data_IF_259549807806
#
_entry.id   IF_259549807806
#
_cell.length_a   1.000
_cell.length_b   1.000
_cell.length_c   1.000
_cell.angle_alpha   90.00
_cell.angle_beta   90.00
_cell.angle_gamma   90.00
#
_symmetry.space_group_name_H-M   'P 1'
#
loop_
_entity.id
_entity.type
_entity.pdbx_description
1 polymer ?
#
# COMPACT_ATOMS: atom_id res chain seq x y z
N UNK A 1 -7.66 5.18 -13.61
CA UNK A 1 -6.56 4.13 -14.07
C UNK A 1 -7.17 3.32 -14.04
N UNK A 2 -6.29 2.13 -14.74
CA UNK A 2 -6.70 1.13 -15.13
C UNK A 2 -6.00 0.10 -13.80
N UNK A 3 -6.77 -0.69 -13.17
CA UNK A 3 -6.10 -1.85 -11.84
C UNK A 3 -6.06 -3.13 -12.49
N UNK A 4 -5.09 -3.98 -11.95
CA UNK A 4 -5.35 -5.06 -12.25
C UNK A 4 -6.81 -5.71 -11.63
N UNK A 5 -6.76 -7.06 -12.42
CA UNK A 5 -8.33 -7.75 -12.29
C UNK A 5 -8.14 -9.50 -11.93
N UNK A 6 -8.19 -9.31 -10.74
CA UNK A 6 -7.97 -10.96 -10.19
C UNK A 6 -9.46 -11.24 -9.64
N UNK A 7 -9.29 -12.05 -8.09
CA UNK A 7 -10.48 -12.94 -7.52
C UNK A 7 -11.14 -11.18 -6.58
N UNK A 8 -12.27 -11.41 -6.91
CA UNK A 8 -12.92 -10.52 -5.71
C UNK A 8 -12.34 -10.66 -4.41
N UNK A 9 -11.74 -11.34 -3.75
CA UNK A 9 -11.10 -11.35 -2.31
C UNK A 9 -10.18 -10.31 -2.38
N UNK A 10 -9.35 -10.78 -3.51
CA UNK A 10 -7.76 -10.21 -3.39
C UNK A 10 -8.05 -8.87 -4.07
N UNK A 11 -8.92 -8.93 -4.51
CA UNK A 11 -9.18 -6.83 -5.23
C UNK A 11 -9.29 -6.23 -4.01
N UNK A 12 -10.23 -6.85 -3.04
CA UNK A 12 -10.97 -6.55 -1.74
C UNK A 12 -10.30 -6.19 -1.19
N UNK A 13 -8.90 -7.14 -0.75
CA UNK A 13 -7.31 -7.12 -0.07
C UNK A 13 -7.13 -5.76 -0.13
N UNK A 14 -6.10 -5.54 -1.42
CA UNK A 14 -5.78 -4.66 -2.01
C UNK A 14 -6.45 -3.25 -1.90
N UNK A 15 -7.66 -2.99 -1.77
CA UNK A 15 -8.69 -1.93 -1.57
C UNK A 15 -8.35 -1.34 -0.05
N UNK A 16 -8.21 -2.60 0.82
CA UNK A 16 -8.37 -2.64 1.88
C UNK A 16 -6.56 -2.02 2.27
N UNK A 17 -5.86 -2.47 1.81
CA UNK A 17 -4.41 -2.02 1.94
C UNK A 17 -4.07 -0.87 2.08
N UNK A 18 -5.12 0.00 0.50
CA UNK A 18 -4.67 1.45 0.17
C UNK A 18 -5.46 2.37 1.07
N UNK A 19 -6.52 1.97 1.22
CA UNK A 19 -7.42 2.37 2.68
C UNK A 19 -6.48 2.72 3.95
N UNK A 20 -6.10 1.25 4.75
CA UNK A 20 -4.94 1.68 5.30
C UNK A 20 -3.81 2.77 5.95
N UNK A 21 -3.33 2.78 4.33
CA UNK A 21 -1.85 3.33 4.34
C UNK A 21 -2.33 4.81 3.96
N UNK A 22 -3.66 5.08 3.08
CA UNK A 22 -3.40 6.45 3.09
C UNK A 22 -4.91 7.35 3.42
N UNK A 23 -5.64 6.39 3.58
CA UNK A 23 -6.99 6.81 4.10
C UNK A 23 -7.81 7.26 4.00
N UNK A 24 -9.64 7.77 3.97
CA UNK A 24 -10.17 8.00 3.30
C UNK A 24 -10.44 8.85 2.42
N UNK A 25 -9.94 9.81 3.30
CA UNK A 25 -9.75 11.15 2.54
C UNK A 25 -8.78 11.59 1.23
N UNK A 26 -7.98 11.43 1.89
CA UNK A 26 -6.66 11.38 0.79
C UNK A 26 -6.65 10.20 -0.66
N UNK A 27 -7.77 9.23 -0.59
CA UNK A 27 -7.99 8.26 -1.47
C UNK A 27 -8.89 9.17 -2.22
N UNK A 28 -10.08 9.80 -1.74
CA UNK A 28 -10.89 10.08 -3.04
C UNK A 28 -10.57 11.42 -3.43
N UNK A 29 -9.64 12.05 -3.22
CA UNK A 29 -8.45 13.11 -3.44
C UNK A 29 -7.30 13.36 -4.21
N UNK A 30 -6.75 11.81 -4.87
CA UNK A 30 -6.12 11.53 -5.42
C UNK A 30 -6.50 10.10 -6.49
N UNK A 31 -5.85 9.86 -7.37
CA UNK A 31 -6.26 8.30 -8.90
C UNK A 31 -5.94 7.34 -7.25
N UNK A 32 -7.09 6.97 -6.78
CA UNK A 32 -7.20 6.01 -5.71
C UNK A 32 -5.95 5.84 -4.84
N UNK A 33 -5.35 6.68 -4.64
CA UNK A 33 -3.88 6.66 -3.62
C UNK A 33 -2.72 5.87 -4.59
N UNK A 34 -2.77 5.69 -5.84
CA UNK A 34 -1.91 5.37 -6.49
C UNK A 34 -0.77 6.26 -6.53
N UNK A 35 -1.25 7.98 -6.59
CA UNK A 35 -0.24 8.92 -6.90
C UNK A 35 -0.05 9.63 -5.42
N UNK A 36 -0.23 8.87 -4.02
CA UNK A 36 0.38 9.46 -3.01
C UNK A 36 1.54 9.29 -2.71
N UNK A 37 2.30 10.43 -2.24
CA UNK A 37 3.55 10.46 -1.20
C UNK A 37 2.86 10.77 -0.08
N UNK A 38 3.82 10.08 0.92
CA UNK A 38 3.70 9.83 2.39
C UNK A 38 3.72 11.61 2.96
N UNK A 39 2.99 11.64 4.24
CA UNK A 39 2.80 13.33 4.50
C UNK A 39 3.74 13.31 5.31
N UNK A 40 4.47 14.08 5.43
CA UNK A 40 5.35 14.92 6.12
C UNK A 40 5.07 15.23 7.68
N UNK A 41 6.21 15.64 8.40
CA UNK A 41 5.55 16.25 9.60
C UNK A 41 5.21 17.64 9.57
N UNK A 42 5.02 18.54 8.40
CA UNK A 42 4.86 19.39 7.96
C UNK A 42 2.96 19.30 7.30
N UNK A 43 2.36 17.94 7.93
CA UNK A 43 1.06 17.83 7.63
C UNK A 43 0.45 18.16 5.83
N UNK A 44 1.24 17.98 5.20
CA UNK A 44 1.07 18.53 3.78
C UNK A 44 0.68 17.24 2.80
N UNK A 45 -0.55 16.61 2.73
CA UNK A 45 -0.21 16.03 1.79
C UNK A 45 0.36 16.46 0.09
N UNK A 46 1.06 15.52 -0.55
CA UNK A 46 1.34 15.66 -1.60
C UNK A 46 1.11 14.17 -2.52
N UNK A 47 1.01 14.77 -3.89
CA UNK A 47 1.01 13.34 -5.39
C UNK A 47 1.87 14.10 -6.25
N UNK A 48 2.50 12.64 -6.97
CA UNK A 48 2.98 13.01 -8.25
C UNK A 48 1.89 12.95 -9.03
N UNK A 49 2.60 13.48 -10.64
CA UNK A 49 1.85 13.52 -11.94
C UNK A 49 2.29 12.39 -13.20
N UNK A 50 3.34 11.87 -12.66
CA UNK A 50 4.06 10.87 -13.56
C UNK A 50 4.33 9.21 -13.31
N UNK A 51 3.40 8.69 -13.59
CA UNK A 51 4.14 7.48 -13.39
C UNK A 51 5.09 6.24 -14.10
N UNK A 52 6.03 7.21 -14.85
CA UNK A 52 6.58 6.59 -15.57
C UNK A 52 7.97 5.71 -14.54
N UNK A 53 8.17 6.49 -13.28
CA UNK A 53 8.95 5.60 -12.16
C UNK A 53 8.26 6.32 -11.06
N UNK A 54 8.75 5.52 -9.88
CA UNK A 54 9.10 5.94 -8.38
C UNK A 54 9.05 7.78 -8.07
N UNK A 55 8.50 8.32 -7.40
CA UNK A 55 8.57 9.48 -7.60
C UNK A 55 9.46 10.44 -7.13
N UNK A 56 10.37 9.08 -6.39
CA UNK A 56 12.11 9.91 -6.06
C UNK A 56 12.94 8.62 -6.90
N UNK A 57 13.17 8.51 -7.49
CA UNK A 57 13.82 7.95 -8.58
C UNK A 57 14.95 8.58 -9.05
N UNK A 58 14.46 9.98 -9.27
CA UNK A 58 14.99 11.18 -9.76
C UNK A 58 15.81 11.69 -8.62
N UNK A 59 16.03 11.00 -7.74
CA UNK A 59 17.21 11.80 -6.31
C UNK A 59 16.43 12.54 -5.27
N UNK A 60 15.59 13.32 -5.71
CA UNK A 60 14.80 14.04 -4.40
C UNK A 60 14.71 13.70 -3.30
N UNK A 61 15.51 14.28 -1.87
CA UNK A 61 15.17 13.80 -0.79
C UNK A 61 13.72 13.56 -0.48
N UNK A 62 14.10 12.09 0.60
CA UNK A 62 12.43 11.98 1.35
C UNK A 62 11.57 12.57 2.22
N UNK A 63 10.49 13.03 2.07
CA UNK A 63 9.57 14.05 3.04
C UNK A 63 10.41 13.58 4.59
N UNK A 64 10.29 14.87 5.37
CA UNK A 64 10.61 14.68 7.01
C UNK A 64 9.07 14.13 7.78
N UNK A 65 9.65 12.90 8.73
CA UNK A 65 8.49 12.40 9.40
C UNK A 65 8.15 12.61 10.55
N UNK A 66 9.47 12.95 11.12
CA UNK A 66 9.67 13.34 12.44
C UNK A 66 10.42 14.32 13.18
N UNK A 67 10.80 14.75 14.40
CA UNK A 67 11.43 16.11 14.68
C UNK A 67 12.48 15.54 14.98
N UNK A 68 13.15 14.60 14.64
CA UNK A 68 14.65 13.33 14.69
C UNK A 68 15.20 13.74 13.29
N UNK A 69 14.50 14.53 12.51
CA UNK A 69 14.42 14.80 10.62
C UNK A 69 14.54 13.22 10.17
N UNK A 70 13.77 12.28 10.36
CA UNK A 70 14.20 11.19 9.85
C UNK A 70 12.98 11.47 8.41
N UNK A 71 13.17 10.65 7.26
CA UNK A 71 12.85 10.62 6.06
C UNK A 71 12.21 9.61 5.75
N UNK A 72 11.54 9.84 4.68
CA UNK A 72 10.61 8.41 3.94
C UNK A 72 10.23 9.41 2.44
N UNK A 73 10.20 7.85 1.83
CA UNK A 73 10.39 8.28 0.41
C UNK A 73 9.32 7.34 0.04
N UNK A 74 7.78 6.89 0.94
CA UNK A 74 7.08 5.70 0.96
C UNK A 74 5.72 6.66 0.01
N UNK A 75 5.37 5.74 -1.41
CA UNK A 75 4.65 6.56 -2.04
C UNK A 75 3.64 5.32 -2.18
N UNK A 76 3.08 5.94 -3.86
CA UNK A 76 1.94 4.90 -4.34
C UNK A 76 0.76 4.41 -3.35
N UNK A 77 -0.50 3.52 -3.81
CA UNK A 77 -1.28 3.39 -3.25
C UNK A 77 -1.37 2.16 -1.51
N UNK A 78 0.08 1.67 -2.28
CA UNK A 78 0.82 0.72 -0.93
C UNK A 78 1.96 1.16 0.12
N UNK A 79 2.47 2.59 -0.23
CA UNK A 79 3.74 3.51 0.68
C UNK A 79 4.96 2.70 0.16
N UNK A 80 4.85 2.36 -1.44
CA UNK A 80 6.24 1.62 -1.13
C UNK A 80 7.39 2.57 -1.06
N UNK A 81 8.91 1.73 -0.51
CA UNK A 81 9.94 2.64 -0.38
C UNK A 81 10.59 2.46 -1.63
N UNK A 82 11.23 3.79 -1.92
CA UNK A 82 12.35 3.95 -3.37
C UNK A 82 13.30 2.83 -3.18
N UNK A 83 14.06 2.73 -2.19
CA UNK A 83 15.44 1.12 -1.55
C UNK A 83 15.00 -0.15 -2.29
N UNK A 84 13.36 -0.08 -2.27
CA UNK A 84 13.27 -1.55 -2.65
C UNK A 84 12.40 -1.36 -4.43
N UNK A 85 12.44 -0.23 -4.90
CA UNK A 85 11.79 -0.49 -6.06
C UNK A 85 12.60 -1.23 -7.52
N UNK A 86 14.08 -0.75 -7.08
CA UNK A 86 15.12 -1.20 -8.32
C UNK A 86 14.98 -2.93 -7.70
N UNK A 87 14.56 -3.11 -7.08
CA UNK A 87 14.83 -4.84 -6.65
C UNK A 87 13.27 -5.10 -7.27
N UNK A 88 12.18 -5.47 -6.81
CA UNK A 88 10.48 -5.50 -7.37
C UNK A 88 10.51 -4.91 -8.74
N UNK A 89 10.85 -4.12 -9.50
CA UNK A 89 11.15 -3.25 -10.92
C UNK A 89 11.25 -4.30 -11.72
N UNK A 90 12.79 -4.76 -11.52
CA UNK A 90 13.52 -5.93 -12.07
C UNK A 90 12.96 -7.08 -11.73
N UNK A 91 12.84 -7.95 -10.83
CA UNK A 91 12.24 -9.28 -10.56
C UNK A 91 10.95 -9.48 -10.94
N UNK A 92 10.10 -8.43 -11.60
CA UNK A 92 9.03 -8.53 -11.80
C UNK A 92 8.74 -7.91 -13.27
N UNK A 93 9.62 -7.14 -13.67
CA UNK A 93 9.18 -6.40 -14.87
C UNK A 93 8.48 -5.52 -15.26
N UNK A 94 8.33 -5.02 -14.08
CA UNK A 94 7.52 -3.42 -13.84
C UNK A 94 8.10 -2.64 -14.70
N UNK A 95 7.34 -2.17 -15.98
CA UNK A 95 7.41 -0.63 -16.86
C UNK A 95 7.94 0.11 -16.49
N UNK A 96 6.62 0.43 -15.50
CA UNK A 96 6.22 1.56 -14.96
C UNK A 96 6.16 1.40 -13.37
N UNK A 97 5.88 2.83 -12.63
CA UNK A 97 5.19 2.66 -11.19
C UNK A 97 4.13 3.45 -11.26
N UNK A 98 2.80 2.61 -12.35
CA UNK A 98 1.34 2.72 -12.57
C UNK A 98 0.47 1.87 -11.47
N UNK A 99 -0.64 2.20 -11.79
CA UNK A 99 -1.52 1.58 -10.79
C UNK A 99 -1.22 -0.42 -10.79
N UNK A 100 -0.89 -0.27 -12.12
CA UNK A 100 -0.93 -2.51 -12.52
C UNK A 100 0.68 -3.11 -11.81
N UNK A 101 1.79 -1.81 -12.09
CA UNK A 101 2.84 -2.49 -11.32
C UNK A 101 2.82 -2.26 -10.16
N UNK A 102 2.40 -1.25 -9.49
CA UNK A 102 2.29 -1.33 -7.90
C UNK A 102 0.93 -2.76 -7.30
N UNK A 103 0.10 -2.58 -7.82
CA UNK A 103 -0.44 -3.81 -7.89
C UNK A 103 0.08 -4.95 -7.53
N UNK A 104 0.76 -5.18 -8.69
CA UNK A 104 1.66 -6.44 -8.89
C UNK A 104 2.69 -7.14 -8.31
N UNK A 105 3.24 -5.40 -7.66
CA UNK A 105 3.96 -5.38 -6.26
C UNK A 105 3.87 -5.92 -5.68
N UNK A 106 2.53 -5.14 -4.85
CA UNK A 106 2.09 -5.63 -3.66
C UNK A 106 1.07 -7.01 -3.62
N UNK A 107 0.97 -7.76 -4.71
CA UNK A 107 0.66 -9.34 -4.68
C UNK A 107 1.44 -9.95 -4.39
N UNK A 108 2.70 -9.50 -4.73
CA UNK A 108 3.90 -10.22 -4.83
C UNK A 108 4.31 -10.45 -3.32
N UNK A 109 4.45 -9.27 -2.63
CA UNK A 109 4.73 -8.90 -1.23
C UNK A 109 3.51 -10.12 -0.22
N UNK A 110 2.17 -9.94 -0.65
CA UNK A 110 1.59 -10.75 -0.08
C UNK A 110 1.66 -12.24 -0.35
N UNK A 111 2.20 -12.75 -1.03
CA UNK A 111 2.84 -14.44 -1.74
C UNK A 111 4.11 -14.61 -0.93
N UNK A 112 5.27 -13.67 -0.62
CA UNK A 112 5.92 -13.77 -0.07
C UNK A 112 6.12 -14.12 1.50
N UNK A 113 4.51 -13.63 1.73
CA UNK A 113 4.20 -13.37 3.08
C UNK A 113 3.17 -14.84 3.55
N UNK A 114 3.18 -15.24 2.40
CA UNK A 114 2.64 -16.96 2.06
C UNK A 114 0.78 -16.32 2.55
N UNK A 115 0.74 -15.12 2.42
CA UNK A 115 -1.09 -14.88 2.66
C UNK A 115 -1.75 -15.25 1.51
N UNK A 116 -1.71 -15.42 0.43
CA UNK A 116 -2.06 -15.52 -0.74
C UNK A 116 -3.46 -16.66 -0.77
N UNK A 117 -3.08 -17.63 -0.24
CA UNK A 117 -4.31 -19.11 -0.05
C UNK A 117 -5.12 -18.38 1.17
N UNK A 118 -4.59 -17.89 2.37
CA UNK A 118 -5.46 -17.30 3.19
C UNK A 118 -6.60 -15.84 2.55
N UNK A 119 -5.95 -15.14 2.01
CA UNK A 119 -7.03 -14.12 1.30
C UNK A 119 -8.24 -14.99 0.19
N UNK A 120 -7.93 -15.92 -0.87
CA UNK A 120 -8.44 -16.57 -1.64
C UNK A 120 -9.88 -17.06 -0.71
N UNK A 121 -9.33 -17.84 0.59
CA UNK A 121 -10.57 -18.39 1.32
C UNK A 121 -11.23 -17.54 2.15
N UNK A 122 -10.51 -16.22 2.32
CA UNK A 122 -11.54 -14.86 3.19
C UNK A 122 -11.34 -14.98 4.51
N UNK A 123 -10.06 -15.69 4.88
CA UNK A 123 -9.26 -15.87 5.94
C UNK A 123 -8.61 -14.70 6.43
N UNK A 124 -9.51 -13.61 6.08
CA UNK A 124 -8.46 -12.12 5.91
C UNK A 124 -7.90 -11.27 7.30
N UNK A 125 -8.50 -11.56 8.89
CA UNK A 125 -7.23 -11.29 9.89
C UNK A 125 -6.07 -12.26 10.21
N UNK A 126 -5.99 -13.87 9.56
CA UNK A 126 -4.81 -14.20 9.22
C UNK A 126 -3.49 -13.27 8.15
N UNK A 127 -4.75 -13.09 7.21
CA UNK A 127 -4.19 -12.07 5.75
C UNK A 127 -3.16 -11.42 6.28
N UNK A 128 -3.76 -10.56 7.37
CA UNK A 128 -3.64 -9.24 7.84
C UNK A 128 -2.33 -9.09 8.84
N UNK A 129 -2.75 -10.27 9.38
CA UNK A 129 -1.47 -10.75 10.87
C UNK A 129 0.13 -11.43 9.91
N UNK A 130 -0.03 -11.92 8.90
CA UNK A 130 0.77 -12.27 7.98
C UNK A 130 1.94 -11.48 7.22
N UNK A 131 1.05 -10.10 7.10
CA UNK A 131 1.32 -9.13 6.02
C UNK A 131 1.99 -7.84 6.91
N UNK A 132 1.40 -7.51 8.28
CA UNK A 132 1.98 -6.66 8.97
C UNK A 132 3.16 -6.00 9.42
N UNK A 133 3.75 -6.80 8.91
CA UNK A 133 5.68 -5.98 9.04
C UNK A 133 5.88 -5.72 7.10
N UNK A 134 4.72 -5.60 6.48
CA UNK A 134 4.97 -4.73 5.62
C UNK A 134 4.70 -3.74 5.63
N UNK A 135 3.40 -3.24 6.01
CA UNK A 135 2.50 -2.55 6.15
C UNK A 135 2.70 -1.70 7.26
N UNK A 136 3.14 -0.49 7.46
CA UNK A 136 2.94 -0.07 9.00
C UNK A 136 1.47 0.60 9.87
N UNK A 137 0.73 0.63 8.70
CA UNK A 137 -0.39 0.78 9.08
C UNK A 137 -1.22 -0.31 9.92
N UNK A 138 -1.18 -1.47 9.43
CA UNK A 138 -1.96 -2.90 9.76
C UNK A 138 -1.67 -3.11 11.22
N UNK A 139 -2.69 -3.27 11.97
CA UNK A 139 -2.72 -3.57 13.60
C UNK A 139 -1.67 -5.11 13.52
N UNK A 140 -0.70 -4.26 14.76
CA UNK A 140 0.21 -4.82 15.50
C UNK A 140 1.27 -5.28 14.40
N UNK A 141 1.92 -4.14 13.45
CA UNK A 141 2.73 -3.69 13.12
C UNK A 141 4.07 -3.06 13.71
N UNK A 142 3.56 -2.14 14.85
CA UNK A 142 4.82 -2.25 16.17
C UNK A 142 5.54 -0.71 15.23
N UNK A 143 5.67 0.00 14.37
CA UNK A 143 6.21 0.57 13.41
C UNK A 143 6.12 1.84 14.62
N UNK A 144 5.18 1.76 16.22
CA UNK A 144 5.25 3.43 16.76
C UNK A 144 4.06 4.40 16.03
N UNK A 145 3.37 4.00 14.60
CA UNK A 145 2.20 4.62 13.86
C UNK A 145 0.99 4.36 14.10
N UNK A 146 0.39 5.10 14.34
CA UNK A 146 -1.31 4.89 14.21
C UNK A 146 -1.65 3.79 13.49
N UNK A 147 -2.15 2.56 14.14
CA UNK A 147 -2.44 1.50 13.34
C UNK A 147 -4.08 1.50 13.36
N UNK A 148 -4.24 0.87 12.33
CA UNK A 148 -6.37 1.00 12.44
C UNK A 148 -6.81 -0.62 12.87
N UNK A 149 -8.02 -0.51 13.77
CA UNK A 149 -8.65 -1.22 14.45
C UNK A 149 -8.82 -2.69 13.60
N UNK A 150 -8.63 -4.11 13.71
CA UNK A 150 -8.82 -5.30 13.05
C UNK A 150 -10.03 -4.87 12.78
N UNK A 151 -11.54 -4.64 13.19
CA UNK A 151 -12.77 -4.55 12.97
C UNK A 151 -13.07 -3.54 11.88
N UNK A 152 -11.89 -2.43 11.42
CA UNK A 152 -12.05 -1.49 10.62
C UNK A 152 -11.80 -1.54 9.32
N UNK A 153 -10.55 -2.68 8.99
CA UNK A 153 -10.17 -3.71 8.31
C UNK A 153 -10.87 -4.31 7.61
N UNK A 154 -11.55 -5.24 8.74
CA UNK A 154 -12.74 -6.29 8.08
C UNK A 154 -13.91 -5.52 7.28
N UNK A 155 -14.18 -4.59 7.94
CA UNK A 155 -15.44 -4.02 7.56
C UNK A 155 -15.27 -3.06 6.05
N UNK A 156 -13.80 -2.82 6.13
CA UNK A 156 -13.71 -1.87 4.90
C UNK A 156 -13.62 -3.29 3.53
N UNK A 157 -12.98 -4.55 3.89
CA UNK A 157 -12.53 -5.35 3.28
C UNK A 157 -14.18 -5.84 2.46
N UNK A 158 -15.22 -5.58 3.36
CA UNK A 158 -16.44 -6.39 2.82
C UNK A 158 -17.25 -5.35 2.33
N UNK A 159 -16.91 -4.06 2.54
CA UNK A 159 -17.78 -3.16 1.54
C UNK A 159 -17.23 -3.14 0.30
N UNK A 160 -15.32 -3.30 0.44
CA UNK A 160 -14.85 -3.62 -1.19
C UNK A 160 -15.41 -5.04 -1.71
N UNK A 161 -16.35 -5.59 -1.46
CA UNK A 161 -17.05 -6.67 -2.35
C UNK A 161 -16.11 -8.10 -1.55
N UNK A 162 -15.38 -7.79 -0.90
CA UNK A 162 -14.44 -9.34 -0.39
C UNK A 162 -15.80 -9.93 0.67
N UNK A 163 -15.09 -11.27 0.56
CA UNK A 163 -16.39 -12.27 1.53
C UNK A 163 -15.23 -12.57 2.63
N UNK A 164 -15.62 -12.97 3.85
CA UNK A 164 -14.74 -13.73 4.35
C UNK A 164 -15.26 -14.99 4.91
N UNK A 165 -14.79 -15.86 5.30
CA UNK A 165 -14.67 -17.08 5.79
C UNK A 165 -15.89 -17.57 6.83
#
# INVERSE_FOLDING_TARGET
MARIVTTPNLNAYLDTLRFSEIGATLLARSDDGYNVIVTGIDGKAETFSSYQDHPFAGGRPGKVFNSRGQRSTASGGYQFLIKDWGHYRTALKLPDFGPVSQDKWAIQLIRERGALADINAGRIELALKKCRNIWASLPGAGYGQPEHKLETLLKKYVSYGGALA
#
